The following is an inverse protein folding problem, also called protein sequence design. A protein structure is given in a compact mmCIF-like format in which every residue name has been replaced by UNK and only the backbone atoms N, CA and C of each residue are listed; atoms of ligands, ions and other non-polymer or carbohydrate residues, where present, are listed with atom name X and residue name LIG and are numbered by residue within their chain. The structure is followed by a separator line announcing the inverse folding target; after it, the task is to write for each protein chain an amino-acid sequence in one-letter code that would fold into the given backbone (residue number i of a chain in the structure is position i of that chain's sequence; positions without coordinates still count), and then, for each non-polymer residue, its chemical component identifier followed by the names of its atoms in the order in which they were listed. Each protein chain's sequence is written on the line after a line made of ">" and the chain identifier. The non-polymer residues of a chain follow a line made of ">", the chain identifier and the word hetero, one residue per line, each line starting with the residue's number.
data_IF_351620083188
#
_entry.id   IF_351620083188
#
_cell.length_a   1.000
_cell.length_b   1.000
_cell.length_c   1.000
_cell.angle_alpha   90.00
_cell.angle_beta   90.00
_cell.angle_gamma   90.00
#
_symmetry.space_group_name_H-M   'P 1'
#
loop_
_entity.id
_entity.type
_entity.pdbx_description
1 polymer ?
#
# COMPACT_ATOMS: atom_id res chain seq x y z
N UNK A 1 47.30 -21.74 -9.03
CA UNK A 1 46.71 -22.58 -8.40
C UNK A 1 45.05 -22.22 -8.12
N UNK A 2 44.16 -22.17 -9.75
CA UNK A 2 42.39 -22.31 -9.16
C UNK A 2 42.20 -23.44 -9.70
N UNK A 3 41.62 -24.44 -8.91
CA UNK A 3 40.72 -25.16 -8.78
C UNK A 3 39.50 -25.07 -9.38
N UNK A 4 39.00 -25.63 -10.08
CA UNK A 4 37.79 -26.16 -10.67
C UNK A 4 36.69 -26.60 -10.33
N UNK A 5 35.31 -26.41 -10.86
CA UNK A 5 33.88 -26.77 -10.58
C UNK A 5 33.17 -26.39 -9.95
N UNK A 6 31.96 -26.12 -10.03
CA UNK A 6 30.49 -26.83 -10.51
C UNK A 6 29.71 -26.44 -8.98
N UNK A 7 28.91 -25.54 -9.31
CA UNK A 7 26.98 -26.04 -9.50
C UNK A 7 26.30 -24.73 -10.09
N UNK A 8 25.90 -24.94 -11.32
CA UNK A 8 24.96 -24.16 -11.86
C UNK A 8 23.78 -24.85 -11.61
N UNK A 9 22.73 -25.08 -11.20
CA UNK A 9 21.55 -25.07 -10.72
C UNK A 9 20.92 -24.09 -9.94
N UNK A 10 20.19 -23.45 -10.18
CA UNK A 10 18.71 -23.36 -11.17
C UNK A 10 18.47 -22.11 -11.01
N UNK A 11 18.02 -21.26 -12.21
CA UNK A 11 16.94 -21.08 -13.42
C UNK A 11 16.31 -20.10 -12.69
N UNK A 12 16.41 -19.23 -14.21
CA UNK A 12 15.99 -18.00 -14.51
C UNK A 12 15.50 -16.56 -13.96
N UNK A 13 16.05 -15.28 -14.53
CA UNK A 13 15.37 -14.63 -13.73
C UNK A 13 14.16 -14.46 -14.01
N UNK A 14 12.96 -14.45 -12.80
CA UNK A 14 11.50 -14.15 -12.94
C UNK A 14 11.50 -13.29 -13.70
N UNK A 15 10.52 -13.20 -14.99
CA UNK A 15 9.99 -12.06 -15.61
C UNK A 15 9.93 -10.88 -15.10
N UNK A 16 10.15 -9.80 -15.00
CA UNK A 16 10.47 -8.86 -13.63
C UNK A 16 8.94 -8.47 -14.37
N UNK A 17 7.56 -8.67 -13.34
CA UNK A 17 6.74 -8.60 -13.35
C UNK A 17 6.52 -6.76 -12.93
N UNK A 18 6.63 -6.09 -13.75
CA UNK A 18 6.51 -4.52 -13.59
C UNK A 18 5.80 -3.91 -11.90
N UNK A 19 6.43 -3.55 -11.13
CA UNK A 19 5.75 -3.68 -9.65
C UNK A 19 4.98 -2.37 -9.95
N UNK A 20 3.35 -2.60 -9.58
CA UNK A 20 2.31 -1.37 -9.59
C UNK A 20 3.45 -0.50 -8.46
N UNK A 21 2.21 0.73 -8.44
CA UNK A 21 2.10 1.90 -8.35
C UNK A 21 2.43 1.80 -6.39
N UNK A 22 1.17 0.68 -5.38
CA UNK A 22 1.21 0.51 -4.51
C UNK A 22 2.83 -0.49 -3.87
N UNK A 23 2.90 -1.71 -4.91
CA UNK A 23 3.78 -2.83 -4.14
C UNK A 23 5.52 -1.18 -4.24
N UNK A 24 5.67 -0.54 -5.09
CA UNK A 24 7.09 0.24 -5.45
C UNK A 24 6.67 1.15 -4.09
N UNK A 25 5.74 2.07 -4.02
CA UNK A 25 5.67 2.40 -2.70
C UNK A 25 5.78 1.31 -0.78
N UNK A 26 5.27 0.16 -1.27
CA UNK A 26 5.62 -0.41 0.19
C UNK A 26 6.60 -0.35 0.98
N UNK A 27 7.64 -1.43 -0.81
CA UNK A 27 9.32 -1.36 -0.80
C UNK A 27 9.84 -0.14 -0.14
N UNK A 28 9.50 0.47 -0.67
CA UNK A 28 10.40 2.09 -0.21
C UNK A 28 10.40 2.13 1.22
N UNK A 29 8.96 2.36 1.86
CA UNK A 29 8.90 2.84 2.87
C UNK A 29 8.69 1.37 3.94
N UNK A 30 9.16 0.15 3.44
CA UNK A 30 9.62 -0.67 3.97
C UNK A 30 11.44 -0.50 4.35
N UNK A 31 12.15 -0.50 3.75
CA UNK A 31 13.06 -0.28 3.67
C UNK A 31 13.73 1.19 4.48
N UNK A 32 12.65 2.17 4.01
CA UNK A 32 13.04 3.35 4.97
C UNK A 32 12.86 2.84 6.50
N UNK A 33 11.87 2.15 7.09
CA UNK A 33 11.37 1.69 8.00
C UNK A 33 12.30 1.16 8.91
N UNK A 34 12.92 -0.16 8.46
CA UNK A 34 13.81 -1.01 8.74
C UNK A 34 15.15 -0.01 8.88
N UNK A 35 15.52 0.46 7.61
CA UNK A 35 17.04 1.44 7.98
C UNK A 35 17.17 2.53 8.70
N UNK A 36 15.99 2.78 8.71
CA UNK A 36 16.04 4.29 9.86
C UNK A 36 15.20 4.50 10.97
N UNK A 37 14.79 3.20 11.60
CA UNK A 37 13.87 2.94 12.32
C UNK A 37 13.15 4.17 12.71
N UNK A 38 12.67 4.11 11.90
CA UNK A 38 11.16 5.44 11.78
C UNK A 38 9.81 5.31 12.02
N UNK A 39 9.65 5.37 13.72
CA UNK A 39 7.90 4.73 13.93
C UNK A 39 7.15 5.83 13.55
N UNK A 40 6.16 5.78 12.34
CA UNK A 40 5.21 6.90 11.94
C UNK A 40 4.93 6.70 10.41
N UNK A 41 5.91 6.12 10.07
CA UNK A 41 5.82 6.07 8.62
C UNK A 41 4.55 5.11 8.20
N UNK A 42 3.46 5.34 7.24
CA UNK A 42 2.32 4.18 7.15
C UNK A 42 2.94 3.35 5.93
N UNK A 43 2.94 2.46 6.09
CA UNK A 43 3.45 1.11 5.01
C UNK A 43 2.18 1.04 4.24
N UNK A 44 1.97 1.01 3.00
CA UNK A 44 0.55 0.81 2.29
C UNK A 44 0.77 -1.00 2.06
N UNK A 45 -0.46 -1.25 2.40
CA UNK A 45 -0.99 -2.70 2.02
C UNK A 45 -1.13 -2.28 0.44
N UNK A 46 -1.43 -3.61 0.20
CA UNK A 46 -1.49 -3.57 -1.39
C UNK A 46 -2.58 -4.95 -1.60
N UNK A 47 -3.51 -4.57 -2.59
CA UNK A 47 -4.14 -5.80 -3.06
C UNK A 47 -3.73 -7.11 -3.72
N UNK A 48 -4.26 -7.92 -4.44
CA UNK A 48 -3.40 -8.93 -5.33
C UNK A 48 -3.35 -8.42 -6.60
N UNK A 49 -4.27 -7.13 -6.75
CA UNK A 49 -3.97 -6.28 -8.36
C UNK A 49 -2.37 -5.59 -8.45
N UNK A 50 -1.90 -5.38 -6.79
CA UNK A 50 -1.67 -4.70 -6.28
C UNK A 50 -2.03 -3.17 -6.73
N UNK A 51 -3.29 -3.21 -6.30
CA UNK A 51 -3.93 -2.05 -6.23
C UNK A 51 -3.60 -1.61 -4.13
N UNK A 52 -4.21 -0.07 -4.19
CA UNK A 52 -3.90 0.63 -3.15
C UNK A 52 -5.13 -0.31 -1.90
N UNK A 53 -5.16 -1.02 -0.98
CA UNK A 53 -6.21 -1.57 0.17
C UNK A 53 -7.03 -0.03 0.39
N UNK A 54 -8.31 0.14 0.62
CA UNK A 54 -8.73 0.74 1.03
C UNK A 54 -8.81 1.12 2.53
N UNK A 55 -8.43 0.61 3.51
CA UNK A 55 -8.30 0.91 4.49
C UNK A 55 -6.72 0.48 5.05
N UNK A 56 -6.06 1.15 5.45
CA UNK A 56 -4.18 1.17 6.29
C UNK A 56 -4.48 1.07 7.53
N UNK A 57 -4.34 0.49 8.74
CA UNK A 57 -3.73 0.16 9.72
C UNK A 57 -2.18 0.42 10.22
N UNK A 58 -2.11 1.37 11.05
CA UNK A 58 -1.41 1.59 11.55
C UNK A 58 -1.35 1.75 13.21
N UNK A 59 0.44 1.72 13.57
CA UNK A 59 0.46 1.73 15.45
C UNK A 59 0.34 0.18 16.02
N UNK A 60 1.48 -0.20 16.65
CA UNK A 60 1.19 -1.08 17.73
C UNK A 60 0.42 -1.27 18.50
N UNK A 61 -1.23 -1.73 19.05
CA UNK A 61 -1.94 -1.95 19.89
C UNK A 61 -1.03 -1.99 21.00
N UNK A 62 -0.78 -1.52 21.74
CA UNK A 62 -0.01 -1.67 23.25
C UNK A 62 -1.49 -1.99 23.96
N UNK A 63 -2.35 -1.40 23.90
CA UNK A 63 -3.55 -1.41 24.33
C UNK A 63 -4.34 -1.51 23.38
N UNK A 64 -5.41 -2.65 22.68
CA UNK A 64 -6.53 -2.62 22.38
C UNK A 64 -6.26 -2.82 20.55
N UNK A 65 -7.69 -2.29 19.69
CA UNK A 65 -6.81 -2.61 18.24
C UNK A 65 -6.26 -1.53 17.63
N UNK A 66 -5.66 -1.53 16.83
CA UNK A 66 -4.67 -0.20 16.03
C UNK A 66 -5.56 0.16 15.48
N UNK A 67 -4.87 1.82 14.80
CA UNK A 67 -5.48 3.15 14.42
C UNK A 67 -5.50 3.09 13.25
N UNK A 68 -6.97 2.50 11.94
CA UNK A 68 -7.23 2.16 10.68
C UNK A 68 -7.61 3.57 10.30
N UNK A 69 -7.38 4.19 8.94
CA UNK A 69 -7.55 5.31 8.32
C UNK A 69 -7.96 4.61 6.69
N UNK A 70 -8.97 5.76 6.05
CA UNK A 70 -9.41 4.82 5.00
C UNK A 70 -9.19 6.10 3.61
N UNK A 71 -8.25 5.56 2.87
CA UNK A 71 -7.88 5.92 1.98
C UNK A 71 -8.41 5.70 0.17
N UNK A 72 -8.02 6.87 -0.64
CA UNK A 72 -8.78 6.59 -2.06
C UNK A 72 -7.27 5.82 -2.76
N UNK A 73 -7.82 5.27 -3.92
CA UNK A 73 -6.87 4.85 -5.04
C UNK A 73 -5.63 5.98 -5.03
N UNK A 74 -5.38 6.73 -5.15
CA UNK A 74 -4.31 7.57 -4.88
C UNK A 74 -3.58 7.71 -4.18
N UNK A 75 -4.02 6.74 -2.50
CA UNK A 75 -3.16 6.82 -1.56
C UNK A 75 -3.60 8.07 -0.55
N UNK A 76 -4.66 9.23 -0.84
CA UNK A 76 -4.81 10.17 -1.03
C UNK A 76 -5.71 9.56 0.93
N UNK A 77 -5.89 10.54 2.11
CA UNK A 77 -6.68 9.67 3.20
C UNK A 77 -8.02 10.61 2.77
N UNK A 78 -8.71 9.81 3.10
CA UNK A 78 -10.44 10.41 3.09
C UNK A 78 -11.48 10.44 4.31
N UNK A 79 -10.62 9.05 5.40
CA UNK A 79 -11.50 9.30 6.94
C UNK A 79 -9.78 9.13 7.81
N UNK A 80 -9.94 10.15 9.16
CA UNK A 80 -9.19 10.39 9.76
C UNK A 80 -9.07 9.01 10.65
N UNK A 81 -7.65 8.67 11.02
CA UNK A 81 -7.42 7.59 11.67
C UNK A 81 -8.10 7.11 12.99
N UNK A 82 -8.59 6.15 13.47
CA UNK A 82 -9.52 5.37 14.13
C UNK A 82 -9.57 4.08 14.51
N UNK A 83 -9.77 3.71 15.74
CA UNK A 83 -9.94 2.04 16.11
C UNK A 83 -10.70 1.81 15.94
N UNK A 84 -12.13 2.37 15.73
CA UNK A 84 -13.55 1.64 15.61
C UNK A 84 -14.13 1.77 13.83
N UNK A 85 -12.54 1.58 13.18
CA UNK A 85 -12.56 1.68 11.29
C UNK A 85 -12.83 -0.10 11.08
N UNK A 86 -13.83 -0.94 11.08
CA UNK A 86 -13.88 -1.59 10.70
C UNK A 86 -13.63 -2.08 8.98
N UNK A 87 -14.40 -1.41 7.88
CA UNK A 87 -14.06 -1.07 6.71
C UNK A 87 -14.58 0.08 6.10
N UNK A 88 -13.58 -0.07 4.86
CA UNK A 88 -13.54 1.74 4.61
C UNK A 88 -13.91 1.70 2.98
N UNK A 89 -14.52 0.22 2.37
CA UNK A 89 -15.28 0.10 1.08
C UNK A 89 -16.44 0.81 0.93
N UNK A 90 -17.68 1.73 1.27
CA UNK A 90 -18.54 2.06 1.26
C UNK A 90 -18.30 3.20 1.53
N UNK A 91 -17.16 3.87 2.28
CA UNK A 91 -16.57 4.91 2.10
C UNK A 91 -15.62 5.37 1.21
N UNK A 92 -15.25 5.15 0.43
CA UNK A 92 -14.37 4.91 -0.53
C UNK A 92 -14.98 5.02 -1.62
N UNK A 93 -15.89 3.92 -1.74
CA UNK A 93 -17.00 4.33 -3.01
C UNK A 93 -17.77 5.36 -3.06
N UNK A 94 -18.46 5.62 -1.81
CA UNK A 94 -18.65 7.42 -1.92
C UNK A 94 -18.28 8.32 -2.28
N UNK A 95 -16.69 8.44 -1.38
CA UNK A 95 -16.05 9.57 -1.80
C UNK A 95 -15.43 9.08 -3.77
N UNK A 96 -15.62 8.42 -4.51
CA UNK A 96 -15.03 8.17 -5.74
C UNK A 96 -16.46 8.90 -6.51
N UNK A 97 -17.76 8.42 -5.80
CA UNK A 97 -18.79 8.60 -6.64
C UNK A 97 -19.15 10.72 -6.87
N UNK A 98 -18.59 11.21 -5.54
CA UNK A 98 -18.68 12.58 -5.12
C UNK A 98 -17.44 13.54 -5.92
N UNK A 99 -16.64 12.46 -6.17
CA UNK A 99 -15.36 12.95 -7.27
C UNK A 99 -15.49 12.69 -8.41
N UNK A 100 -16.48 11.75 -8.65
CA UNK A 100 -16.99 12.15 -10.20
C UNK A 100 -18.28 12.92 -10.61
N UNK A 101 -18.95 12.91 -9.66
CA UNK A 101 -20.26 14.06 -9.65
C UNK A 101 -19.95 15.99 -9.80
N UNK A 102 -18.16 15.76 -8.76
CA UNK A 102 -18.03 17.21 -8.60
C UNK A 102 -17.03 17.46 -10.36
N UNK A 103 -17.27 16.51 -10.91
CA UNK A 103 -16.11 16.22 -12.21
C UNK A 103 -16.71 16.63 -13.24
N UNK A 104 -18.23 16.31 -13.63
CA UNK A 104 -19.18 16.58 -14.14
C UNK A 104 -18.61 17.51 -15.09
N UNK A 105 -18.02 16.77 -16.44
CA UNK A 105 -17.98 18.36 -17.42
C UNK A 105 -18.49 19.13 -17.72
N UNK A 106 -17.71 20.17 -17.77
CA UNK A 106 -18.66 21.76 -18.48
C UNK A 106 -19.09 21.06 -19.94
N UNK A 107 -20.36 20.85 -20.29
CA UNK A 107 -21.13 20.77 -21.44
C UNK A 107 -20.99 21.60 -22.30
N UNK A 108 -20.00 21.95 -23.14
CA UNK A 108 -19.90 22.97 -23.96
C UNK A 108 -21.13 22.77 -25.50
#
# INVERSE_FOLDING_TARGET
>A
MCTSSKNVLSLFPTASVPLTDCQRRRERELRVTQTQNLTGLVVPECDENGEYLPKQCFGQAVRGPPFCACYDKEFGQIKAPSRKIVSCNCIRQHHEWQRISRKCPAVF
#
